data_IF_342834863223
#
_entry.id   IF_342834863223
#
_cell.length_a   1.000
_cell.length_b   1.000
_cell.length_c   1.000
_cell.angle_alpha   90.00
_cell.angle_beta   90.00
_cell.angle_gamma   90.00
#
_symmetry.space_group_name_H-M   'P 1'
#
loop_
_entity.id
_entity.type
_entity.pdbx_description
1 polymer ?
#
# COMPACT_ATOMS: atom_id res chain seq x y z
N UNK A 1 -0.04 9.07 19.12
CA UNK A 1 -1.86 9.49 18.94
C UNK A 1 -2.49 9.83 20.12
N UNK A 2 -3.17 10.86 20.12
CA UNK A 2 -3.83 10.84 21.45
C UNK A 2 -4.93 10.25 21.43
N UNK A 3 -5.25 9.15 22.65
CA UNK A 3 -6.49 8.02 23.46
C UNK A 3 -7.39 9.16 22.86
N UNK A 4 -8.82 8.51 23.17
CA UNK A 4 -9.84 8.87 23.13
C UNK A 4 -10.63 9.14 22.04
N UNK A 5 -10.00 8.82 20.62
CA UNK A 5 -10.34 8.67 19.09
C UNK A 5 -10.35 7.18 18.67
N UNK A 6 -10.67 6.99 17.57
CA UNK A 6 -10.92 5.69 16.64
C UNK A 6 -9.38 6.27 15.87
N UNK A 7 -8.76 5.19 15.73
CA UNK A 7 -7.08 5.31 15.37
C UNK A 7 -6.97 4.03 14.51
N UNK A 8 -6.74 4.46 13.33
CA UNK A 8 -6.39 3.46 12.37
C UNK A 8 -4.58 3.58 12.10
N UNK A 9 -4.26 2.56 12.55
CA UNK A 9 -2.74 2.53 13.03
C UNK A 9 -2.69 1.48 11.69
N UNK A 10 -1.49 1.54 10.58
CA UNK A 10 -0.79 0.85 9.51
C UNK A 10 0.67 0.57 9.43
N UNK A 11 1.01 -0.39 9.83
CA UNK A 11 2.10 -1.36 9.50
C UNK A 11 2.77 -1.38 8.24
N UNK A 12 3.38 -0.60 7.54
CA UNK A 12 3.72 -0.93 6.27
C UNK A 12 4.89 -2.08 6.25
N UNK A 13 5.27 -2.77 5.46
CA UNK A 13 6.60 -2.92 5.11
C UNK A 13 7.56 -2.09 4.90
N UNK A 14 8.49 -2.31 4.11
CA UNK A 14 10.25 -1.72 4.11
C UNK A 14 8.80 -0.12 2.75
N UNK A 15 9.47 0.59 3.09
CA UNK A 15 8.40 1.92 2.60
C UNK A 15 8.56 2.00 1.06
N UNK A 16 9.84 1.07 0.36
CA UNK A 16 10.07 1.27 -0.86
C UNK A 16 9.38 -0.21 -1.76
N UNK A 17 8.59 -1.07 -0.50
CA UNK A 17 7.23 -1.73 -1.24
C UNK A 17 6.26 -2.10 -1.97
N UNK A 18 5.52 -2.42 -3.01
CA UNK A 18 4.50 -2.86 -3.88
C UNK A 18 3.14 -2.34 -2.63
N UNK A 19 3.45 -3.22 -1.23
CA UNK A 19 2.19 -2.77 -1.05
C UNK A 19 2.49 -1.52 -0.24
N UNK A 20 3.10 -0.85 0.80
CA UNK A 20 3.25 0.23 1.03
C UNK A 20 2.60 1.87 0.42
N UNK A 21 3.29 1.48 -0.79
CA UNK A 21 3.29 2.73 -1.83
C UNK A 21 1.78 2.92 -2.05
N UNK A 22 1.07 1.24 -3.06
CA UNK A 22 -0.49 1.53 -2.90
C UNK A 22 -0.89 1.61 -1.65
N UNK A 23 -0.72 0.63 -1.33
CA UNK A 23 -2.24 1.21 0.51
C UNK A 23 -2.05 2.53 0.81
N UNK A 24 -0.70 3.18 0.93
CA UNK A 24 -0.20 5.02 1.03
C UNK A 24 -1.23 5.49 0.01
N UNK A 25 -1.15 5.33 -0.80
CA UNK A 25 -1.95 6.03 -1.98
C UNK A 25 -3.63 6.13 -1.72
N UNK A 26 -3.70 5.16 -1.52
CA UNK A 26 -5.14 4.64 -1.37
C UNK A 26 -5.67 5.02 0.16
N UNK A 27 -4.88 4.98 0.92
CA UNK A 27 -4.94 6.16 2.61
C UNK A 27 -5.07 7.57 2.05
N UNK A 28 -4.59 8.13 1.40
CA UNK A 28 -4.21 9.80 0.91
C UNK A 28 -5.32 10.20 0.45
N UNK A 29 -6.24 9.55 -0.80
CA UNK A 29 -7.53 9.70 -1.02
C UNK A 29 -8.40 9.63 -0.73
N UNK A 30 -8.14 8.94 0.26
CA UNK A 30 -9.48 8.84 1.51
C UNK A 30 -9.20 9.56 3.00
N UNK A 31 -8.29 10.61 3.49
CA UNK A 31 -7.93 11.01 4.67
C UNK A 31 -8.74 11.92 4.60
N UNK A 32 -9.21 13.02 4.01
CA UNK A 32 -10.21 13.84 4.23
C UNK A 32 -11.56 13.34 5.20
N UNK A 33 -11.71 12.06 4.60
CA UNK A 33 -13.08 11.62 5.16
C UNK A 33 -12.86 11.00 6.33
N UNK A 34 -11.33 10.57 6.58
CA UNK A 34 -11.07 9.73 7.62
C UNK A 34 -10.97 10.81 9.21
N UNK A 35 -10.53 12.02 8.47
CA UNK A 35 -10.34 13.17 9.61
C UNK A 35 -11.74 13.70 9.64
N UNK A 36 -13.00 14.16 8.89
CA UNK A 36 -14.03 14.17 8.81
C UNK A 36 -14.69 13.66 10.09
N UNK A 37 -14.65 11.95 9.99
CA UNK A 37 -15.16 11.00 10.83
C UNK A 37 -14.44 10.65 12.31
N UNK A 38 -13.56 11.41 12.45
CA UNK A 38 -12.64 11.77 13.51
C UNK A 38 -11.70 10.94 13.83
N UNK A 39 -11.72 10.33 12.44
CA UNK A 39 -10.48 8.79 12.77
C UNK A 39 -8.94 9.32 12.17
N UNK A 40 -8.03 9.90 13.58
CA UNK A 40 -6.79 9.76 13.74
C UNK A 40 -6.37 8.64 12.71
N UNK A 41 -5.13 8.87 11.63
CA UNK A 41 -4.47 7.79 11.05
C UNK A 41 -2.76 7.97 11.38
N UNK A 42 -1.98 6.49 11.93
CA UNK A 42 -0.41 6.64 11.72
C UNK A 42 -0.13 5.14 11.03
N UNK A 43 0.93 5.72 10.16
CA UNK A 43 1.31 4.88 9.40
C UNK A 43 3.07 4.74 10.42
N UNK A 44 3.42 3.30 10.60
CA UNK A 44 4.64 2.71 11.12
C UNK A 44 5.61 1.89 9.91
N UNK A 45 6.16 2.62 9.47
CA UNK A 45 6.72 1.62 7.92
C UNK A 45 8.26 0.89 8.47
N UNK A 46 9.14 0.20 8.04
CA UNK A 46 10.37 -0.12 8.04
C UNK A 46 11.21 0.72 7.04
N UNK A 47 12.20 1.38 7.23
CA UNK A 47 12.93 2.00 7.25
C UNK A 47 13.58 3.59 8.03
N UNK A 48 14.05 4.59 7.44
CA UNK A 48 14.59 5.53 7.73
C UNK A 48 14.37 6.88 7.74
N UNK A 49 14.63 7.46 8.08
CA UNK A 49 14.13 9.05 7.78
C UNK A 49 14.18 10.14 6.42
N UNK A 50 14.91 9.31 5.41
CA UNK A 50 15.72 9.36 4.37
C UNK A 50 13.99 8.90 3.73
N UNK A 51 14.06 7.90 3.75
CA UNK A 51 13.00 6.82 2.63
C UNK A 51 11.98 7.62 3.38
N UNK A 52 11.49 7.90 4.46
CA UNK A 52 10.15 8.62 5.06
C UNK A 52 9.84 9.89 4.17
N UNK A 53 10.94 10.94 3.91
CA UNK A 53 10.73 11.72 3.34
C UNK A 53 10.68 11.72 1.60
N UNK A 54 10.81 10.27 1.62
CA UNK A 54 11.01 10.31 -0.52
C UNK A 54 9.85 9.93 -0.42
N UNK A 55 8.72 9.02 0.24
CA UNK A 55 7.91 8.08 0.56
C UNK A 55 6.70 9.25 0.72
N UNK A 56 6.58 9.99 1.39
CA UNK A 56 5.77 11.12 1.57
C UNK A 56 5.72 12.12 0.44
N UNK A 57 6.83 12.58 -0.04
CA UNK A 57 7.16 13.26 -1.09
C UNK A 57 6.31 12.04 -2.09
N UNK A 58 6.28 11.38 -2.73
CA UNK A 58 6.32 10.96 -3.59
C UNK A 58 4.12 10.12 -3.73
N UNK A 59 4.20 9.55 -2.48
CA UNK A 59 3.13 9.18 -2.28
C UNK A 59 1.66 10.28 -1.74
N UNK A 60 2.56 11.58 -1.43
CA UNK A 60 1.36 12.43 -0.67
C UNK A 60 1.23 12.20 0.83
N UNK A 61 1.50 10.90 1.21
CA UNK A 61 1.17 10.76 2.47
C UNK A 61 1.61 11.51 3.66
N UNK A 62 0.75 12.37 4.72
CA UNK A 62 1.34 13.57 5.41
C UNK A 62 2.34 13.13 6.34
N UNK A 63 3.63 13.31 6.73
CA UNK A 63 4.69 13.74 7.32
C UNK A 63 4.31 13.38 8.78
N UNK A 64 3.84 14.08 9.24
CA UNK A 64 3.24 14.37 10.66
C UNK A 64 2.41 12.44 11.06
N UNK A 65 2.01 11.89 10.40
CA UNK A 65 1.18 10.51 10.32
C UNK A 65 2.26 9.44 10.18
N UNK A 66 3.77 9.83 9.58
CA UNK A 66 4.43 8.62 9.24
C UNK A 66 5.75 8.37 11.00
N UNK A 67 5.68 7.09 11.16
CA UNK A 67 6.99 6.88 11.81
C UNK A 67 7.78 5.83 10.93
N UNK A 68 9.08 5.72 11.44
CA UNK A 68 10.05 4.31 11.03
C UNK A 68 10.41 4.30 11.92
N UNK A 69 10.57 2.37 11.54
CA UNK A 69 11.53 1.76 12.59
C UNK A 69 12.61 1.17 11.49
N UNK A 70 14.01 1.43 11.67
CA UNK A 70 14.94 0.59 11.15
C UNK A 70 14.96 -0.98 11.08
N UNK A 71 14.54 -1.24 12.08
CA UNK A 71 14.23 -2.95 12.10
C UNK A 71 12.57 -3.73 12.09
N UNK A 72 12.05 -4.82 11.49
CA UNK A 72 10.51 -5.24 12.19
C UNK A 72 10.56 -5.19 13.19
N UNK A 73 11.02 -4.53 14.22
CA UNK A 73 10.88 -5.08 15.69
C UNK A 73 8.99 -5.13 16.14
N UNK A 74 8.71 -3.82 16.11
CA UNK A 74 6.83 -3.87 16.09
C UNK A 74 6.09 -5.02 15.04
N UNK A 75 6.34 -5.23 13.95
CA UNK A 75 6.24 -6.51 12.79
C UNK A 75 6.38 -7.54 13.76
N UNK A 76 7.29 -8.03 14.10
CA UNK A 76 7.68 -9.51 14.77
C UNK A 76 7.03 -9.63 16.32
N UNK A 77 6.82 -8.31 16.98
CA UNK A 77 6.14 -8.36 18.26
C UNK A 77 4.68 -8.46 18.08
N UNK A 78 4.27 -8.55 16.77
CA UNK A 78 2.66 -8.47 16.49
C UNK A 78 2.23 -10.09 15.53
N UNK A 79 3.47 -10.32 15.38
CA UNK A 79 3.73 -11.63 14.59
C UNK A 79 3.02 -11.36 13.36
N UNK A 80 3.53 -10.68 12.54
CA UNK A 80 3.29 -10.54 11.33
C UNK A 80 4.16 -11.32 10.18
N UNK A 81 3.86 -11.72 9.01
CA UNK A 81 4.40 -12.34 8.35
C UNK A 81 5.61 -11.73 7.79
N UNK A 82 6.96 -12.59 8.27
CA UNK A 82 8.21 -12.52 7.94
C UNK A 82 8.42 -12.71 6.34
N UNK A 83 7.62 -12.85 5.57
CA UNK A 83 8.17 -13.41 4.09
C UNK A 83 8.71 -14.49 4.21
N UNK A 84 8.91 -14.91 2.85
CA UNK A 84 9.57 -16.20 2.40
C UNK A 84 11.39 -16.09 2.77
N UNK A 85 11.63 -17.44 3.33
CA UNK A 85 13.36 -17.24 3.32
C UNK A 85 13.21 -18.41 2.89
N UNK A 86 14.79 -17.98 2.27
CA UNK A 86 15.45 -18.62 1.10
C UNK A 86 17.07 -18.84 1.58
N UNK A 87 17.88 -19.95 1.47
CA UNK A 87 18.89 -20.18 1.66
C UNK A 87 19.74 -19.14 0.47
N UNK A 88 19.19 -18.99 -0.27
CA UNK A 88 20.02 -17.44 -1.17
C UNK A 88 20.02 -15.84 -0.80
N UNK A 89 19.42 -15.16 0.69
CA UNK A 89 19.39 -14.63 1.10
C UNK A 89 17.94 -13.82 0.96
N UNK A 90 17.56 -12.53 0.77
CA UNK A 90 16.14 -11.63 0.86
C UNK A 90 15.84 -11.54 -0.68
N UNK A 91 16.99 -11.47 -1.21
CA UNK A 91 16.28 -10.82 -2.54
C UNK A 91 15.83 -12.16 -3.60
N UNK A 92 16.59 -13.62 -3.32
CA UNK A 92 15.56 -14.37 -4.54
C UNK A 92 14.73 -14.98 -3.41
N UNK A 93 14.22 -14.84 -2.04
CA UNK A 93 12.63 -15.04 -1.37
C UNK A 93 11.82 -14.22 -1.74
N UNK A 94 11.90 -12.47 -2.28
CA UNK A 94 11.43 -12.00 -2.65
C UNK A 94 11.15 -11.66 -4.72
N UNK A 95 11.95 -12.54 -5.28
CA UNK A 95 11.47 -12.24 -6.41
C UNK A 95 10.60 -14.56 -6.57
N UNK A 96 10.73 -14.48 -5.41
CA UNK A 96 9.89 -16.02 -5.99
C UNK A 96 8.52 -15.85 -5.21
N UNK A 97 8.87 -14.73 -4.16
CA UNK A 97 7.34 -14.28 -3.52
C UNK A 97 6.64 -13.21 -4.59
N UNK A 98 6.89 -12.44 -5.60
CA UNK A 98 6.68 -12.36 -6.80
C UNK A 98 6.11 -13.11 -7.74
N UNK A 99 6.55 -14.52 -7.87
CA UNK A 99 5.93 -15.51 -8.87
C UNK A 99 4.88 -15.93 -7.86
N UNK A 100 4.80 -15.73 -6.98
CA UNK A 100 3.88 -16.43 -5.95
C UNK A 100 3.93 -17.03 -4.82
N UNK A 101 5.16 -17.81 -4.83
CA UNK A 101 5.72 -18.90 -4.10
C UNK A 101 5.51 -17.88 -2.80
N UNK A 102 5.03 -18.38 -1.19
CA UNK A 102 4.94 -17.84 -0.62
C UNK A 102 4.20 -16.77 0.12
N UNK A 103 3.42 -16.56 -0.76
CA UNK A 103 2.69 -15.07 -1.33
C UNK A 103 1.37 -15.36 -1.87
N UNK A 104 0.45 -16.13 -1.28
CA UNK A 104 -0.63 -16.26 -2.05
C UNK A 104 -2.03 -15.52 -2.16
N UNK A 105 -2.31 -15.17 -3.25
CA UNK A 105 -3.20 -14.39 -4.03
C UNK A 105 -2.11 -13.25 -4.92
N UNK A 106 -1.07 -13.05 -4.83
CA UNK A 106 0.06 -11.84 -5.61
C UNK A 106 -0.45 -12.16 -7.09
N UNK A 107 -0.46 -13.45 -7.69
CA UNK A 107 -0.43 -13.87 -8.96
C UNK A 107 -1.87 -12.91 -9.65
N UNK A 108 -3.08 -13.28 -9.13
CA UNK A 108 -4.37 -12.92 -9.14
C UNK A 108 -4.31 -11.32 -9.13
N UNK A 109 -3.73 -10.93 -8.12
CA UNK A 109 -3.46 -9.45 -7.93
C UNK A 109 -2.71 -8.98 -9.03
N UNK A 110 -1.75 -9.38 -9.74
CA UNK A 110 -1.50 -9.07 -10.86
C UNK A 110 -2.05 -8.96 -11.91
N UNK A 111 -2.68 -10.02 -12.46
CA UNK A 111 -3.55 -10.18 -13.47
C UNK A 111 -4.61 -9.27 -13.61
N UNK A 112 -5.28 -9.35 -12.48
CA UNK A 112 -6.29 -7.87 -12.22
C UNK A 112 -5.72 -6.56 -12.33
N UNK A 113 -4.88 -6.18 -12.02
CA UNK A 113 -4.10 -5.00 -12.74
C UNK A 113 -3.74 -5.11 -14.49
N UNK A 114 -4.23 -6.27 -14.89
CA UNK A 114 -4.07 -6.00 -16.29
C UNK A 114 -5.18 -6.41 -17.40
N UNK A 115 -6.46 -6.98 -16.50
CA UNK A 115 -7.68 -7.19 -16.63
C UNK A 115 -8.46 -6.38 -16.28
N UNK A 116 -8.35 -5.66 -15.35
CA UNK A 116 -9.15 -4.49 -14.51
C UNK A 116 -10.23 -4.88 -13.52
N UNK A 117 -10.92 -4.40 -13.41
CA UNK A 117 -12.14 -5.23 -11.77
C UNK A 117 -13.00 -4.10 -11.78
N UNK A 118 -14.19 -4.60 -12.26
CA UNK A 118 -16.02 -3.63 -12.55
C UNK A 118 -16.05 -3.72 -10.64
N UNK A 119 -15.47 -4.03 -9.63
CA UNK A 119 -15.95 -3.77 -8.52
C UNK A 119 -14.73 -3.20 -8.02
N UNK A 120 -13.89 -2.35 -8.74
CA UNK A 120 -13.13 -1.71 -8.08
C UNK A 120 -13.42 -0.14 -8.56
N UNK A 121 -13.03 0.88 -7.94
CA UNK A 121 -13.54 2.09 -8.43
C UNK A 121 -12.07 2.62 -9.57
N UNK A 122 -12.54 4.06 -10.40
CA UNK A 122 -11.42 4.04 -11.60
C UNK A 122 -10.57 4.73 -10.69
N UNK A 123 -9.15 4.55 -11.13
CA UNK A 123 -7.85 4.74 -10.26
C UNK A 123 -7.19 6.10 -10.83
N UNK A 124 -7.54 6.05 -12.28
CA UNK A 124 -7.18 7.65 -13.31
C UNK A 124 -7.82 8.65 -14.06
N UNK A 125 -8.20 9.60 -13.51
CA UNK A 125 -9.11 9.96 -14.13
C UNK A 125 -9.15 10.51 -15.65
N UNK A 126 -10.32 10.31 -16.35
CA UNK A 126 -10.21 10.85 -17.85
C UNK A 126 -9.40 11.98 -18.66
N UNK A 127 -9.45 13.12 -17.63
CA UNK A 127 -8.19 13.69 -18.08
C UNK A 127 -7.25 14.10 -17.81
N UNK A 128 -6.90 13.03 -16.69
CA UNK A 128 -5.76 13.17 -15.98
C UNK A 128 -4.57 12.27 -16.69
N UNK A 129 -3.48 13.22 -16.45
CA UNK A 129 -2.55 12.44 -17.24
C UNK A 129 -0.75 11.75 -16.82
N UNK A 130 -0.52 10.93 -16.48
CA UNK A 130 0.38 10.38 -15.32
C UNK A 130 1.68 10.08 -16.12
N UNK A 131 2.66 10.67 -15.42
CA UNK A 131 3.83 10.69 -16.11
C UNK A 131 4.52 9.28 -15.61
N UNK A 132 5.23 8.54 -16.54
CA UNK A 132 6.17 7.39 -15.91
C UNK A 132 7.26 7.30 -16.80
N UNK A 133 8.47 8.41 -16.79
CA UNK A 133 9.42 8.51 -17.53
C UNK A 133 10.27 6.92 -16.37
N UNK A 134 10.45 6.36 -17.54
CA UNK A 134 11.46 7.18 -18.93
C UNK A 134 10.77 6.76 -20.08
N UNK A 135 9.62 6.24 -19.73
CA UNK A 135 8.52 5.56 -20.36
C UNK A 135 7.29 6.80 -21.29
N UNK A 136 6.67 7.09 -22.22
CA UNK A 136 5.65 8.40 -22.47
C UNK A 136 4.31 8.24 -21.25
N UNK A 137 4.36 9.73 -21.36
CA UNK A 137 2.87 9.52 -20.30
C UNK A 137 1.76 9.66 -20.93
N UNK A 138 0.97 8.89 -19.98
CA UNK A 138 -0.88 8.11 -20.25
C UNK A 138 -1.49 9.14 -20.11
N UNK A 139 -2.33 9.48 -21.16
CA UNK A 139 -3.67 9.95 -20.27
C UNK A 139 -4.75 9.27 -20.02
N UNK A 140 -5.39 9.62 -19.23
CA UNK A 140 -6.04 8.67 -18.66
C UNK A 140 -7.45 8.31 -19.49
N UNK A 141 -7.85 9.12 -20.35
CA UNK A 141 -8.79 8.60 -21.57
C UNK A 141 -8.39 7.69 -22.40
N UNK A 142 -7.36 6.75 -22.65
CA UNK A 142 -6.90 5.62 -22.73
C UNK A 142 -7.47 4.71 -22.62
N UNK A 143 -7.49 4.33 -21.27
CA UNK A 143 -7.51 3.22 -20.96
C UNK A 143 -9.83 2.99 -21.02
N UNK A 144 -10.52 4.06 -21.06
CA UNK A 144 -11.55 4.15 -21.61
C UNK A 144 -11.89 3.22 -22.96
N UNK A 145 -10.55 3.16 -23.69
CA UNK A 145 -10.92 2.57 -25.00
C UNK A 145 -10.86 1.06 -24.59
N UNK A 146 -10.06 0.76 -23.31
CA UNK A 146 -9.85 -0.30 -23.61
C UNK A 146 -11.10 -1.87 -22.30
N UNK A 147 -11.78 -0.07 -22.13
CA UNK A 147 -12.99 -1.09 -20.88
C UNK A 147 -14.03 -0.54 -20.74
N UNK A 148 -14.13 1.03 -21.17
CA UNK A 148 -14.90 2.01 -20.50
C UNK A 148 -14.89 3.05 -19.54
N UNK A 149 -16.00 3.10 -18.64
CA UNK A 149 -15.69 4.10 -17.26
C UNK A 149 -16.32 3.75 -16.48
N UNK A 150 -15.89 4.03 -14.97
CA UNK A 150 -16.59 4.25 -13.60
C UNK A 150 -16.13 2.82 -13.20
N UNK A 151 -14.91 2.02 -13.50
CA UNK A 151 -14.34 1.05 -12.59
C UNK A 151 -13.10 0.90 -12.96
N UNK A 152 -12.06 0.18 -12.21
CA UNK A 152 -10.87 0.03 -12.89
C UNK A 152 -10.34 -0.35 -14.03
N UNK A 153 -9.88 0.06 -14.88
CA UNK A 153 -10.35 -0.20 -16.48
C UNK A 153 -9.07 -1.31 -16.45
N UNK A 154 -8.73 -2.16 -17.93
CA UNK A 154 -7.54 -2.93 -17.93
C UNK A 154 -6.62 -2.09 -18.11
N UNK A 155 -5.37 -2.59 -17.79
CA UNK A 155 -3.63 -2.09 -17.65
C UNK A 155 -4.03 -0.68 -16.54
N UNK A 156 -4.86 -0.40 -15.98
CA UNK A 156 -4.78 1.04 -15.67
C UNK A 156 -4.23 0.69 -14.14
N UNK A 157 -4.55 0.12 -13.35
CA UNK A 157 -3.61 -0.25 -12.31
C UNK A 157 -2.34 -0.92 -12.05
N UNK A 158 -1.80 -1.76 -13.57
CA UNK A 158 -0.39 -2.33 -13.54
C UNK A 158 0.33 -0.73 -14.08
N UNK A 159 -0.02 0.01 -15.01
CA UNK A 159 0.33 1.53 -14.53
C UNK A 159 0.49 2.05 -14.26
N UNK A 160 -0.47 2.16 -12.85
CA UNK A 160 0.12 2.52 -11.62
C UNK A 160 1.16 2.22 -10.83
N UNK A 161 1.47 0.35 -10.57
CA UNK A 161 2.80 -0.16 -10.03
C UNK A 161 3.51 0.23 -10.77
N UNK A 162 3.62 0.14 -12.03
CA UNK A 162 4.88 0.16 -12.60
C UNK A 162 5.50 1.72 -12.40
N UNK A 163 4.51 2.70 -12.37
CA UNK A 163 5.43 4.27 -11.97
C UNK A 163 5.52 4.09 -10.51
N UNK A 164 5.39 3.02 -9.98
CA UNK A 164 5.39 3.05 -8.65
C UNK A 164 7.08 2.34 -8.17
N UNK A 165 7.38 0.86 -9.22
CA UNK A 165 7.87 0.32 -9.30
C UNK A 165 9.00 1.39 -10.07
N UNK A 166 9.16 1.83 -10.90
CA UNK A 166 10.30 3.18 -11.71
C UNK A 166 10.26 4.13 -10.04
N UNK A 167 10.01 4.60 -9.60
CA UNK A 167 9.88 5.11 -8.60
C UNK A 167 11.03 4.74 -7.67
N UNK A 168 10.45 3.30 -7.21
CA UNK A 168 11.41 2.77 -6.07
C UNK A 168 12.42 2.31 -6.56
N UNK A 169 12.54 1.59 -7.92
CA UNK A 169 13.88 1.59 -8.75
C UNK A 169 15.14 2.57 -8.60
N UNK A 170 14.54 3.69 -8.93
CA UNK A 170 15.30 4.79 -9.44
C UNK A 170 15.82 5.38 -7.85
N UNK A 171 15.35 5.14 -7.04
CA UNK A 171 15.78 5.80 -5.18
C UNK A 171 15.97 4.65 -4.80
N UNK A 172 16.30 3.30 -5.12
CA UNK A 172 16.57 1.98 -4.43
C UNK A 172 17.68 2.24 -2.67
N UNK A 173 18.46 3.14 -3.19
CA UNK A 173 19.34 3.17 -2.03
C UNK A 173 18.43 4.06 -0.56
N UNK A 174 18.08 4.85 -1.10
CA UNK A 174 16.81 5.85 -0.17
C UNK A 174 15.87 5.12 0.13
N UNK A 175 15.02 4.13 -0.30
CA UNK A 175 14.33 3.29 0.27
C UNK A 175 14.53 1.99 0.86
N UNK A 176 15.56 1.44 0.23
CA UNK A 176 16.15 0.47 1.07
C UNK A 176 17.85 0.49 1.64
N UNK A 177 18.04 0.86 2.64
CA UNK A 177 18.96 1.22 3.54
C UNK A 177 19.37 0.00 3.93
N UNK A 178 18.59 -1.18 4.49
CA UNK A 178 18.83 -2.32 4.90
C UNK A 178 17.65 -3.65 4.24
N UNK A 179 18.72 -4.52 3.73
CA UNK A 179 17.57 -5.39 2.74
C UNK A 179 17.56 -6.71 3.32
N UNK A 180 17.91 -6.90 4.67
CA UNK A 180 17.52 -7.98 5.15
C UNK A 180 15.96 -8.61 5.62
N UNK A 181 15.32 -7.51 5.29
CA UNK A 181 13.73 -7.47 6.01
C UNK A 181 12.81 -7.17 4.71
N UNK A 182 13.34 -7.27 3.65
CA UNK A 182 12.46 -7.04 2.14
C UNK A 182 11.10 -8.07 1.59
N UNK A 183 11.30 -9.44 2.84
CA UNK A 183 9.87 -9.48 2.72
C UNK A 183 9.15 -9.68 3.15
N UNK A 184 9.63 -9.01 4.89
CA UNK A 184 8.55 -8.63 5.60
C UNK A 184 7.01 -7.99 5.46
N UNK A 185 5.96 -8.67 5.93
CA UNK A 185 4.53 -7.74 5.40
C UNK A 185 4.69 -7.54 6.75
N UNK A 186 3.16 -6.62 6.48
CA UNK A 186 2.22 -5.29 7.15
C UNK A 186 1.41 -5.79 7.55
N UNK A 187 0.33 -4.80 8.56
CA UNK A 187 -0.80 -4.98 8.95
C UNK A 187 -1.54 -4.00 8.77
N UNK A 188 -2.53 -3.64 9.13
CA UNK A 188 -3.84 -2.71 9.83
C UNK A 188 -4.67 -2.91 10.93
N UNK A 189 -4.25 -2.00 11.25
CA UNK A 189 -5.31 -1.94 13.10
C UNK A 189 -6.29 -1.29 12.91
N UNK A 190 -7.38 -1.18 13.50
CA UNK A 190 -8.55 -0.04 13.94
C UNK A 190 -8.68 0.28 15.21
N UNK A 191 -8.38 0.65 16.23
CA UNK A 191 -8.92 0.86 17.65
C UNK A 191 -9.97 2.31 17.52
N UNK A 192 -10.80 1.73 18.77
CA UNK A 192 -11.68 2.56 19.19
C UNK A 192 -11.25 3.77 20.80
N UNK A 193 -12.01 4.24 20.79
CA UNK A 193 -11.84 5.63 21.64
C UNK A 193 -10.72 4.69 23.19
N UNK A 194 -11.47 3.49 23.52
CA UNK A 194 -11.44 2.99 24.51
C UNK A 194 -9.62 1.72 24.54
N UNK A 195 -9.22 1.77 23.05
CA UNK A 195 -7.97 0.81 23.10
C UNK A 195 -8.40 -0.08 22.85
N UNK A 196 -9.66 -0.38 22.39
CA UNK A 196 -10.24 -1.36 22.31
C UNK A 196 -10.29 -1.64 20.39
N UNK A 197 -9.59 -3.04 20.31
CA UNK A 197 -9.34 -3.27 18.59
C UNK A 197 -10.51 -3.98 18.08
N UNK A 198 -10.97 -3.13 17.01
CA UNK A 198 -12.22 -3.39 15.65
C UNK A 198 -12.06 -3.62 14.91
N UNK A 199 -11.09 -3.95 14.18
CA UNK A 199 -10.54 -4.30 13.24
C UNK A 199 -8.89 -4.52 12.94
N UNK A 200 -8.55 -6.23 12.70
CA UNK A 200 -7.16 -6.34 12.28
C UNK A 200 -7.34 -6.81 11.09
N UNK A 201 -6.09 -6.81 10.02
CA UNK A 201 -5.59 -7.48 8.82
C UNK A 201 -4.30 -7.38 8.62
N UNK A 202 -3.80 -8.80 8.55
CA UNK A 202 -2.54 -8.89 8.53
C UNK A 202 -1.84 -9.73 7.15
N UNK A 203 -0.65 -9.07 6.45
CA UNK A 203 -1.37 -9.03 5.40
C UNK A 203 -0.43 -10.78 4.83
N UNK A 204 -0.77 -11.09 4.12
CA UNK A 204 -0.29 -13.01 3.74
C UNK A 204 0.88 -13.16 2.78
N UNK A 205 0.90 -11.68 2.39
CA UNK A 205 1.64 -12.01 0.80
C UNK A 205 2.03 -10.35 -0.03
N UNK A 206 2.63 -10.18 -1.05
CA UNK A 206 2.73 -9.29 -2.16
C UNK A 206 1.74 -8.97 -2.48
N UNK A 207 0.85 -8.07 -2.51
CA UNK A 207 -0.64 -7.03 -3.14
C UNK A 207 -1.54 -7.68 -1.91
N UNK A 208 -1.15 -7.78 -0.60
CA UNK A 208 -2.03 -8.63 0.18
C UNK A 208 -2.84 -7.82 1.25
N UNK A 209 -2.25 -6.47 1.13
CA UNK A 209 -2.43 -5.58 2.33
C UNK A 209 -3.69 -5.04 2.59
N UNK A 210 -4.92 -5.86 2.40
CA UNK A 210 -6.22 -6.09 2.73
C UNK A 210 -7.24 -7.03 2.25
N UNK A 211 -7.99 -7.40 3.41
CA UNK A 211 -9.09 -8.40 2.91
C UNK A 211 -9.98 -8.01 1.65
N UNK A 212 -9.89 -6.62 1.15
CA UNK A 212 -10.75 -6.36 -0.25
C UNK A 212 -9.65 -5.87 -0.85
N UNK A 213 -8.77 -5.98 -1.82
CA UNK A 213 -7.94 -5.49 -2.24
C UNK A 213 -9.25 -4.78 -3.36
N UNK A 214 -10.02 -4.98 -4.06
CA UNK A 214 -10.99 -4.19 -4.94
C UNK A 214 -11.23 -2.45 -4.04
N UNK A 215 -11.41 -2.59 -3.05
CA UNK A 215 -11.74 -1.30 -2.46
C UNK A 215 -11.01 -1.87 -0.80
N UNK A 216 -9.21 -1.30 -0.80
CA UNK A 216 -8.65 -1.64 0.46
C UNK A 216 -9.35 -0.88 1.93
N UNK A 217 -9.93 0.48 1.80
CA UNK A 217 -10.83 0.33 2.95
C UNK A 217 -11.93 0.49 3.46
N UNK A 218 -12.41 -0.66 2.49
CA UNK A 218 -14.22 -0.85 2.79
C UNK A 218 -14.80 -1.21 4.68
N UNK A 219 -13.64 -1.68 4.98
CA UNK A 219 -13.92 -2.47 6.61
C UNK A 219 -13.79 -0.74 7.16
N UNK A 220 -13.95 0.47 6.81
CA UNK A 220 -14.05 1.76 7.51
C UNK A 220 -15.30 2.20 7.34
N UNK A 221 -16.29 1.75 6.17
CA UNK A 221 -16.95 2.06 6.17
C UNK A 221 -18.33 2.19 7.18
N UNK A 222 -18.46 1.52 8.07
CA UNK A 222 -19.33 1.59 9.23
C UNK A 222 -18.61 2.96 10.17
N UNK A 223 -17.57 3.12 9.94
CA UNK A 223 -17.12 4.46 10.77
C UNK A 223 -17.10 5.65 9.88
N UNK A 224 -17.01 5.50 8.74
CA UNK A 224 -16.89 6.78 8.10
C UNK A 224 -18.41 7.50 8.04
N UNK A 225 -19.77 6.79 7.89
CA UNK A 225 -21.05 7.08 7.88
C UNK A 225 -21.90 7.70 9.04
N UNK A 226 -20.68 7.73 9.73
CA UNK A 226 -21.38 8.22 11.35
C UNK A 226 -21.46 10.01 11.98
N UNK A 227 -21.13 10.56 10.63
CA UNK A 227 -21.57 11.87 11.11
C UNK A 227 -22.20 12.36 10.09
#
# INVERSE_FOLDING_TARGET
MEKGKYRLIILLSQLGDFDSLEYAQALVADMPRLRAAGISTLAIGIGNAESAERFCTFTGFPKQNILVDEEPTLHRALGLYAGLKTLGGPWPALFLMCAGIGSPGTLSEVLRGYTGDRSAPQRIANNETISISPFPSVRGSFFRRAGGEGFQRPFELATIRLRNMIEVLSNLGTYLPRDDFITQRGGTYLLDCDDILLYSHQDKGILGFSETMAKPLSFLGQYLDKN
#
